data_IF_727938776597
#
_entry.id   IF_727938776597
#
_cell.length_a   1.000
_cell.length_b   1.000
_cell.length_c   1.000
_cell.angle_alpha   90.00
_cell.angle_beta   90.00
_cell.angle_gamma   90.00
#
_symmetry.space_group_name_H-M   'P 1'
#
loop_
_entity.id
_entity.type
_entity.pdbx_description
1 polymer ?
#
# COMPACT_ATOMS: atom_id res chain seq x y z
N UNK A 1 -25.86 -20.36 -4.30
CA UNK A 1 -25.68 -19.55 -5.47
C UNK A 1 -26.10 -18.16 -5.30
N UNK A 2 -26.86 -17.47 -5.06
CA UNK A 2 -27.34 -16.14 -4.63
C UNK A 2 -27.05 -15.90 -3.89
N UNK A 3 -26.41 -16.14 -2.57
CA UNK A 3 -25.50 -15.34 -1.53
C UNK A 3 -23.74 -14.90 -2.22
N UNK A 4 -23.33 -16.09 -2.82
CA UNK A 4 -21.82 -15.60 -3.48
C UNK A 4 -21.96 -14.91 -4.74
N UNK A 5 -23.06 -14.72 -4.92
CA UNK A 5 -23.19 -14.07 -6.57
C UNK A 5 -23.25 -12.49 -5.81
N UNK A 6 -23.82 -12.55 -4.99
CA UNK A 6 -24.29 -10.98 -3.92
C UNK A 6 -23.35 -10.68 -3.37
N UNK A 7 -22.51 -11.49 -2.83
CA UNK A 7 -20.88 -11.78 -2.01
C UNK A 7 -19.77 -10.86 -2.84
N UNK A 8 -19.81 -11.33 -4.45
CA UNK A 8 -18.96 -11.01 -5.39
C UNK A 8 -19.55 -9.90 -5.62
N UNK A 9 -20.64 -9.44 -6.24
CA UNK A 9 -21.25 -8.19 -6.95
C UNK A 9 -21.03 -7.18 -5.41
N UNK A 10 -21.24 -7.30 -4.85
CA UNK A 10 -20.93 -6.03 -2.98
C UNK A 10 -19.54 -5.70 -3.25
N UNK A 11 -18.65 -6.69 -3.10
CA UNK A 11 -17.21 -6.98 -3.24
C UNK A 11 -16.68 -5.50 -4.32
N UNK A 12 -17.07 -6.14 -5.70
CA UNK A 12 -16.77 -5.29 -6.84
C UNK A 12 -17.16 -4.01 -6.75
N UNK A 13 -18.43 -3.74 -6.38
CA UNK A 13 -18.98 -2.43 -6.19
C UNK A 13 -18.23 -1.59 -5.25
N UNK A 14 -18.17 -2.00 -4.01
CA UNK A 14 -17.47 -1.42 -2.83
C UNK A 14 -15.93 -1.36 -3.53
N UNK A 15 -14.92 -1.93 -4.18
CA UNK A 15 -13.90 -1.65 -4.88
C UNK A 15 -13.96 -0.56 -5.84
N UNK A 16 -15.06 -0.50 -6.73
CA UNK A 16 -15.29 0.66 -7.76
C UNK A 16 -15.16 1.98 -6.89
N UNK A 17 -16.21 2.18 -5.68
CA UNK A 17 -16.91 3.18 -4.77
C UNK A 17 -15.40 3.60 -4.13
N UNK A 18 -14.62 2.53 -3.89
CA UNK A 18 -13.67 2.94 -3.28
C UNK A 18 -12.09 3.40 -3.97
N UNK A 19 -12.04 3.07 -5.31
CA UNK A 19 -11.04 3.49 -6.56
C UNK A 19 -11.64 4.87 -6.82
N UNK A 20 -12.72 5.24 -6.82
CA UNK A 20 -13.16 6.61 -7.69
C UNK A 20 -13.02 7.57 -6.09
N UNK A 21 -13.14 6.97 -4.92
CA UNK A 21 -12.73 8.20 -3.86
C UNK A 21 -11.48 8.40 -3.68
N UNK A 22 -10.48 6.76 -3.90
CA UNK A 22 -8.91 7.40 -4.19
C UNK A 22 -8.94 8.15 -5.38
N UNK A 23 -9.29 8.05 -5.94
CA UNK A 23 -8.92 8.74 -7.75
C UNK A 23 -9.01 10.49 -7.33
N UNK A 24 -10.61 10.52 -6.71
CA UNK A 24 -11.03 11.92 -6.84
C UNK A 24 -9.49 12.34 -5.83
N UNK A 25 -10.03 11.91 -4.61
CA UNK A 25 -8.48 12.33 -3.43
C UNK A 25 -7.47 12.36 -3.68
N UNK A 26 -6.37 11.79 -5.24
CA UNK A 26 -5.54 11.83 -5.82
C UNK A 26 -5.31 12.91 -6.37
N UNK A 27 -6.09 13.38 -7.46
CA UNK A 27 -6.74 14.40 -7.77
C UNK A 27 -6.92 15.98 -7.41
N UNK A 28 -7.55 15.99 -5.91
CA UNK A 28 -7.88 16.70 -4.81
C UNK A 28 -6.01 17.15 -4.63
N UNK A 29 -5.28 16.04 -3.97
CA UNK A 29 -3.85 16.75 -3.91
C UNK A 29 -2.69 16.78 -5.31
N UNK A 30 -3.15 17.58 -6.59
CA UNK A 30 -2.70 17.63 -7.55
C UNK A 30 -1.92 16.37 -8.21
N UNK A 31 -2.17 15.05 -7.60
CA UNK A 31 -1.54 13.86 -8.10
C UNK A 31 -0.06 13.28 -7.34
N UNK A 32 0.79 14.03 -7.06
CA UNK A 32 1.94 13.97 -6.79
C UNK A 32 1.65 13.61 -5.34
N UNK A 33 0.90 14.65 -4.49
CA UNK A 33 0.67 15.06 -3.11
C UNK A 33 -0.56 14.45 -2.84
N UNK A 34 -1.38 13.56 -3.27
CA UNK A 34 -2.59 13.15 -3.35
C UNK A 34 -2.61 11.69 -2.84
N UNK A 35 -1.42 10.96 -3.48
CA UNK A 35 -1.78 9.24 -3.61
C UNK A 35 -1.45 8.75 -2.27
N UNK A 36 -0.62 9.63 -1.45
CA UNK A 36 -0.16 9.11 -0.12
C UNK A 36 -1.54 9.10 0.95
N UNK A 37 -1.81 10.43 1.02
CA UNK A 37 -2.93 10.34 1.70
C UNK A 37 -4.30 9.82 1.41
N UNK A 38 -4.56 9.53 -0.15
CA UNK A 38 -5.51 8.93 -0.52
C UNK A 38 -5.19 7.63 -0.11
N UNK A 39 -4.36 7.00 -0.36
CA UNK A 39 -3.78 5.45 0.10
C UNK A 39 -4.57 5.27 2.06
N UNK A 40 -3.96 6.14 2.46
CA UNK A 40 -4.35 6.36 3.91
C UNK A 40 -5.50 6.33 4.41
N UNK A 41 -6.08 7.30 3.65
CA UNK A 41 -7.45 7.59 4.25
C UNK A 41 -8.51 6.07 3.28
N UNK A 42 -7.93 5.31 2.41
CA UNK A 42 -8.84 4.42 1.97
C UNK A 42 -8.78 3.20 2.77
N UNK A 43 -7.32 2.98 3.33
CA UNK A 43 -7.31 1.95 4.38
C UNK A 43 -7.73 2.01 6.09
N UNK A 44 -7.89 3.61 5.94
CA UNK A 44 -8.99 4.10 7.24
C UNK A 44 -10.25 3.80 7.38
N UNK A 45 -11.06 4.54 5.95
CA UNK A 45 -12.44 3.84 5.25
C UNK A 45 -12.76 2.42 5.85
N UNK A 46 -12.17 1.63 5.21
CA UNK A 46 -12.11 0.26 5.17
C UNK A 46 -11.98 -0.75 6.30
N UNK A 47 -10.97 -0.17 7.32
CA UNK A 47 -11.11 -0.81 8.88
C UNK A 47 -11.90 -0.58 9.13
N UNK A 48 -12.81 0.74 8.95
CA UNK A 48 -13.39 1.07 10.05
C UNK A 48 -14.73 0.53 9.47
N UNK A 49 -15.22 0.40 7.99
CA UNK A 49 -16.53 0.55 7.51
C UNK A 49 -16.43 -1.50 7.36
N UNK A 50 -15.60 -2.17 7.07
CA UNK A 50 -15.35 -3.02 5.78
C UNK A 50 -16.27 -3.36 5.05
N UNK A 51 -17.31 -3.95 4.93
CA UNK A 51 -17.48 -4.40 3.73
C UNK A 51 -19.29 -3.91 3.21
N UNK A 52 -19.34 -2.78 4.22
CA UNK A 52 -20.80 -1.84 4.02
C UNK A 52 -20.65 -0.65 3.67
N UNK A 53 -20.76 -0.75 2.36
CA UNK A 53 -20.52 0.08 0.89
C UNK A 53 -21.01 1.29 1.46
N UNK A 54 -22.38 1.53 2.20
CA UNK A 54 -23.21 2.56 2.78
C UNK A 54 -23.05 3.58 3.36
N UNK A 55 -22.03 3.30 4.18
CA UNK A 55 -21.01 3.74 5.20
C UNK A 55 -19.99 4.65 4.80
N UNK A 56 -19.47 4.46 3.33
CA UNK A 56 -18.66 5.36 2.67
C UNK A 56 -19.11 6.63 2.48
N UNK A 57 -18.94 7.72 3.10
CA UNK A 57 -19.17 8.97 2.54
C UNK A 57 -18.07 9.69 2.44
N UNK A 58 -18.58 10.38 1.39
CA UNK A 58 -17.40 11.47 1.06
C UNK A 58 -16.72 12.53 2.05
N UNK A 59 -18.00 13.27 2.78
CA UNK A 59 -17.63 14.21 3.88
C UNK A 59 -16.34 13.50 4.73
N UNK A 60 -16.66 12.02 4.71
CA UNK A 60 -15.36 11.56 6.27
C UNK A 60 -13.94 10.97 5.42
N UNK A 61 -14.76 10.70 4.14
CA UNK A 61 -13.21 10.76 3.47
C UNK A 61 -12.45 12.19 3.50
N UNK A 62 -13.36 12.44 2.89
CA UNK A 62 -12.47 14.21 3.12
C UNK A 62 -11.77 14.60 4.30
N UNK A 63 -12.42 14.13 5.35
CA UNK A 63 -11.85 14.34 6.68
C UNK A 63 -10.89 13.42 7.13
N UNK A 64 -10.70 12.24 7.17
CA UNK A 64 -9.67 11.79 6.90
C UNK A 64 -8.40 11.96 6.45
N UNK A 65 -8.35 12.33 4.82
CA UNK A 65 -7.49 12.85 3.89
C UNK A 65 -6.87 13.88 4.39
N UNK A 66 -7.75 15.24 5.08
CA UNK A 66 -6.91 16.36 5.42
C UNK A 66 -6.44 15.79 6.77
N UNK A 67 -6.48 15.13 7.55
CA UNK A 67 -6.14 14.61 8.51
C UNK A 67 -4.57 13.74 8.63
N UNK A 68 -5.13 12.52 7.79
CA UNK A 68 -3.55 12.17 7.28
C UNK A 68 -2.53 13.00 6.07
N UNK A 69 -3.49 14.08 5.57
CA UNK A 69 -2.20 14.77 4.48
C UNK A 69 -0.80 14.89 4.39
N UNK A 70 -0.57 15.52 5.91
CA UNK A 70 1.15 15.59 6.29
C UNK A 70 1.90 14.63 6.58
N UNK A 71 1.32 13.89 7.26
CA UNK A 71 1.75 12.12 7.78
C UNK A 71 2.39 10.99 6.78
N UNK A 72 0.86 11.04 5.92
CA UNK A 72 0.85 10.13 4.91
C UNK A 72 1.84 10.56 3.75
N UNK A 73 2.02 11.87 3.22
CA UNK A 73 3.17 12.12 2.61
C UNK A 73 4.27 12.47 3.21
N UNK A 74 4.90 12.81 4.23
CA UNK A 74 6.27 12.30 4.59
C UNK A 74 6.84 10.89 4.32
N UNK A 75 5.34 10.19 4.79
CA UNK A 75 6.10 9.04 4.71
C UNK A 75 6.46 8.06 2.95
N UNK A 76 5.32 8.45 2.76
CA UNK A 76 5.38 8.02 1.10
C UNK A 76 6.31 8.82 0.64
N UNK A 77 6.25 10.08 0.73
CA UNK A 77 7.75 10.57 -0.04
C UNK A 77 9.08 9.82 0.62
N UNK A 78 9.28 9.60 1.88
CA UNK A 78 10.69 8.89 2.00
C UNK A 78 10.71 7.57 1.67
N UNK A 79 9.74 6.86 0.98
CA UNK A 79 9.67 5.27 0.59
C UNK A 79 9.54 5.87 -0.97
N UNK A 80 9.37 6.72 -1.87
CA UNK A 80 9.42 6.85 -2.80
C UNK A 80 10.69 7.50 -3.32
N UNK A 81 11.29 8.25 -2.40
CA UNK A 81 12.78 8.61 -2.97
C UNK A 81 13.65 7.85 -2.20
N UNK A 82 13.80 6.91 -1.28
CA UNK A 82 14.60 5.58 -1.50
C UNK A 82 14.23 4.79 -2.56
N UNK A 83 13.49 4.77 -2.98
CA UNK A 83 12.59 3.84 -4.43
C UNK A 83 13.24 4.34 -5.68
N UNK A 84 13.35 5.50 -5.90
CA UNK A 84 14.05 6.32 -6.63
C UNK A 84 15.47 6.35 -7.03
N UNK A 85 16.36 6.98 -6.00
CA UNK A 85 18.23 6.36 -5.66
C UNK A 85 17.97 4.97 -6.11
N UNK A 86 17.26 4.18 -5.75
CA UNK A 86 17.80 2.78 -5.78
C UNK A 86 17.39 2.49 -6.97
N UNK A 87 16.48 2.55 -7.96
CA UNK A 87 16.33 2.44 -9.48
C UNK A 87 17.25 3.51 -10.18
N UNK A 88 17.75 4.59 -10.09
CA UNK A 88 18.61 5.36 -10.73
C UNK A 88 20.48 4.57 -10.33
N UNK A 89 20.69 4.03 -9.29
CA UNK A 89 21.38 3.56 -8.94
C UNK A 89 22.14 2.11 -9.57
N UNK A 90 20.95 1.47 -9.73
CA UNK A 90 20.67 0.32 -10.69
C UNK A 90 20.94 0.68 -12.27
N UNK A 91 20.22 1.61 -12.69
CA UNK A 91 20.30 2.28 -13.85
C UNK A 91 21.82 2.33 -14.26
N UNK A 92 22.39 3.34 -13.47
CA UNK A 92 23.94 3.30 -13.50
C UNK A 92 25.16 2.71 -13.72
N UNK A 93 24.86 1.60 -12.59
CA UNK A 93 25.39 0.28 -12.93
C UNK A 93 25.36 -0.55 -14.03
N UNK A 94 23.98 -0.63 -14.53
CA UNK A 94 24.01 -1.45 -15.97
C UNK A 94 24.00 -0.74 -17.17
N UNK A 95 24.69 0.41 -17.10
CA UNK A 95 25.54 1.54 -18.16
C UNK A 95 26.86 0.56 -18.60
N UNK A 96 27.42 0.23 -17.66
CA UNK A 96 29.22 0.20 -17.01
C UNK A 96 28.98 -1.72 -18.16
N UNK A 97 30.47 -1.27 -18.89
CA UNK A 97 30.93 -2.13 -20.13
C UNK A 97 30.80 -3.54 -19.40
N UNK A 98 32.06 -3.68 -18.20
CA UNK A 98 32.10 -5.12 -17.53
C UNK A 98 31.78 -4.71 -15.75
N UNK A 99 30.41 -5.39 -15.53
CA UNK A 99 30.49 -5.58 -14.19
C UNK A 99 31.64 -6.68 -12.93
N UNK A 100 32.22 -5.84 -12.07
CA UNK A 100 32.70 -6.50 -11.34
C UNK A 100 31.60 -7.46 -9.95
N UNK A 101 32.33 -8.69 -9.70
CA UNK A 101 31.72 -9.16 -8.56
C UNK A 101 30.85 -8.31 -7.16
N UNK A 102 31.92 -7.32 -7.04
CA UNK A 102 31.33 -6.30 -6.31
C UNK A 102 30.45 -5.79 -6.50
N UNK A 103 30.25 -5.22 -7.77
CA UNK A 103 29.14 -4.52 -8.21
C UNK A 103 27.69 -5.27 -8.59
N UNK A 104 28.02 -6.64 -9.06
CA UNK A 104 26.84 -7.67 -9.17
C UNK A 104 26.41 -7.87 -7.76
N UNK A 105 26.83 -7.93 -6.67
CA UNK A 105 26.56 -7.75 -5.07
C UNK A 105 26.35 -6.84 -4.93
N UNK A 106 26.14 -5.31 -5.08
CA UNK A 106 25.62 -4.42 -4.80
C UNK A 106 24.04 -3.84 -5.54
N UNK A 107 23.75 -4.77 -7.00
CA UNK A 107 22.88 -4.67 -7.80
C UNK A 107 21.73 -5.44 -7.02
N UNK A 108 22.62 -6.50 -6.15
CA UNK A 108 21.48 -8.00 -5.56
C UNK A 108 20.73 -6.73 -4.60
N UNK A 109 21.68 -6.15 -3.27
CA UNK A 109 21.33 -5.77 -2.38
C UNK A 109 20.47 -4.49 -2.76
N UNK A 110 20.54 -3.82 -3.75
CA UNK A 110 19.65 -2.97 -4.26
C UNK A 110 18.59 -3.37 -4.79
N UNK A 111 18.07 -4.17 -5.52
CA UNK A 111 17.09 -5.04 -6.08
C UNK A 111 16.30 -5.43 -4.72
N UNK A 112 16.74 -6.34 -3.89
CA UNK A 112 15.89 -6.61 -2.20
C UNK A 112 15.38 -5.17 -1.64
N UNK A 113 15.93 -4.24 -1.62
CA UNK A 113 15.33 -3.17 -0.99
C UNK A 113 14.75 -2.40 -1.88
N UNK A 114 14.57 -2.78 -3.50
CA UNK A 114 13.45 -2.19 -3.93
C UNK A 114 12.38 -3.40 -3.75
N UNK A 115 12.50 -4.08 -3.63
CA UNK A 115 11.33 -5.19 -3.11
C UNK A 115 10.69 -4.66 -1.76
N UNK A 116 12.04 -4.71 -0.63
CA UNK A 116 10.59 -4.25 0.15
C UNK A 116 10.58 -3.38 0.94
N UNK A 117 10.78 -2.08 0.24
CA UNK A 117 10.10 -0.73 -0.03
C UNK A 117 8.90 -0.42 0.04
N UNK A 118 8.23 -0.90 -1.00
CA UNK A 118 6.71 -0.76 -1.38
C UNK A 118 5.80 -1.98 -0.34
N UNK A 119 6.77 -2.95 0.34
CA UNK A 119 6.34 -3.86 1.58
C UNK A 119 6.09 -2.94 2.68
N UNK A 120 6.85 -2.53 3.32
CA UNK A 120 7.06 -1.45 4.14
C UNK A 120 5.98 -0.62 4.13
N UNK A 121 5.99 0.24 2.91
CA UNK A 121 4.58 1.10 2.77
C UNK A 121 3.07 0.42 3.11
N UNK A 122 3.39 -0.55 2.41
CA UNK A 122 2.06 -1.37 2.48
C UNK A 122 1.33 -1.82 4.18
N UNK A 123 2.66 -1.82 4.90
CA UNK A 123 2.34 -2.25 6.04
C UNK A 123 1.81 -0.81 7.12
N UNK A 124 2.86 -0.14 6.66
CA UNK A 124 2.50 1.18 7.18
C UNK A 124 1.17 1.36 6.60
N UNK A 125 0.66 1.66 5.94
CA UNK A 125 -0.63 1.81 5.55
C UNK A 125 -1.88 1.10 6.68
N UNK A 126 -0.96 0.01 6.98
CA UNK A 126 -2.26 -1.00 7.83
C UNK A 126 -2.10 -0.69 9.48
N UNK A 127 -0.56 -0.01 9.86
CA UNK A 127 -0.16 0.27 11.07
C UNK A 127 -0.79 1.42 11.47
N UNK A 128 -0.86 2.49 10.33
CA UNK A 128 -1.41 4.17 10.55
C UNK A 128 -2.43 4.27 10.86
N UNK A 129 -3.45 3.15 10.46
CA UNK A 129 -4.99 3.06 10.93
C UNK A 129 -5.60 3.05 12.26
N UNK A 130 -4.63 2.25 13.10
CA UNK A 130 -4.52 1.56 14.62
C UNK A 130 -3.50 2.55 15.32
N UNK A 131 -2.87 2.95 15.03
CA UNK A 131 -1.90 3.31 15.69
C UNK A 131 -1.25 5.02 15.69
N UNK A 132 -1.27 5.86 16.81
CA UNK A 132 -0.97 6.90 16.22
C UNK A 132 0.21 7.46 16.90
N UNK A 133 1.39 7.04 16.07
CA UNK A 133 3.03 6.83 16.02
C UNK A 133 3.33 8.27 15.45
N UNK A 134 4.66 8.55 15.70
CA UNK A 134 5.42 9.74 15.21
C UNK A 134 6.25 9.20 14.38
N UNK A 135 5.94 10.23 13.44
CA UNK A 135 7.03 10.00 12.42
C UNK A 135 7.99 8.74 12.07
N UNK A 136 9.00 8.70 12.55
CA UNK A 136 9.74 7.86 12.69
C UNK A 136 10.04 6.71 12.92
N UNK A 137 8.66 6.56 14.62
CA UNK A 137 8.33 5.00 14.85
C UNK A 137 7.42 4.52 13.88
N UNK A 138 6.35 5.19 13.00
CA UNK A 138 5.98 4.68 12.04
C UNK A 138 6.98 3.80 10.92
N UNK A 139 8.01 4.66 10.51
CA UNK A 139 9.03 4.00 9.57
C UNK A 139 9.48 2.59 10.18
N UNK A 140 10.02 2.84 11.47
CA UNK A 140 10.76 1.56 11.81
C UNK A 140 9.31 0.40 12.20
N UNK A 141 7.98 0.66 12.80
CA UNK A 141 7.32 -0.14 12.82
C UNK A 141 7.05 -1.02 11.70
N UNK A 142 6.45 -0.37 10.56
CA UNK A 142 6.44 -0.79 9.51
C UNK A 142 7.84 -1.78 8.85
N UNK A 143 8.91 -1.11 9.18
CA UNK A 143 10.26 -1.76 8.33
C UNK A 143 10.27 -3.20 9.57
N UNK A 144 10.03 -3.05 10.60
CA UNK A 144 9.57 -4.75 11.56
C UNK A 144 8.90 -5.39 10.93
N UNK A 145 7.51 -4.64 10.34
CA UNK A 145 6.37 -5.50 10.51
C UNK A 145 6.33 -6.31 9.01
N UNK A 146 7.43 -5.61 8.24
CA UNK A 146 7.46 -6.13 6.82
C UNK A 146 8.20 -7.65 7.14
N UNK A 147 8.80 -8.17 8.29
CA UNK A 147 9.78 -9.05 8.43
C UNK A 147 9.05 -9.92 9.23
N UNK A 148 7.89 -9.38 10.24
CA UNK A 148 7.28 -10.21 11.17
C UNK A 148 6.79 -11.20 10.85
N UNK A 149 5.64 -11.60 9.48
CA UNK A 149 5.45 -12.83 8.59
C UNK A 149 5.40 -12.46 7.29
N UNK A 150 6.47 -13.78 7.27
CA UNK A 150 7.02 -14.08 5.73
C UNK A 150 6.05 -14.29 4.45
N UNK A 151 5.02 -15.06 5.52
CA UNK A 151 3.30 -15.48 4.62
C UNK A 151 2.91 -14.90 3.89
N UNK A 152 2.74 -13.40 5.04
CA UNK A 152 1.77 -12.21 4.72
C UNK A 152 2.31 -11.25 3.37
N UNK A 153 4.39 -11.69 3.73
CA UNK A 153 4.47 -10.38 2.41
C UNK A 153 4.75 -11.59 1.36
N UNK A 154 4.76 -12.78 1.33
CA UNK A 154 4.84 -13.75 -0.01
C UNK A 154 3.31 -13.56 -0.49
N UNK A 155 2.39 -13.96 0.03
CA UNK A 155 0.76 -13.90 -0.35
C UNK A 155 0.80 -11.99 -0.70
N UNK A 156 1.41 -11.04 -0.58
CA UNK A 156 1.23 -9.41 -0.87
C UNK A 156 1.82 -9.75 -2.26
N UNK A 157 3.05 -10.24 -2.17
CA UNK A 157 3.90 -10.03 -3.60
C UNK A 157 3.44 -10.73 -4.89
N UNK A 158 2.71 -11.96 -4.30
CA UNK A 158 1.84 -12.74 -5.34
C UNK A 158 0.32 -12.83 -5.91
N UNK A 159 -0.20 -11.45 -5.16
CA UNK A 159 -1.61 -10.94 -5.21
C UNK A 159 -1.13 -9.63 -5.97
N UNK A 160 -0.03 -8.93 -5.57
CA UNK A 160 0.26 -7.58 -6.43
C UNK A 160 0.75 -8.24 -7.82
N UNK A 161 1.58 -9.00 -7.83
CA UNK A 161 2.06 -9.64 -9.05
C UNK A 161 0.91 -9.72 -10.04
N UNK A 162 -0.22 -10.44 -9.68
CA UNK A 162 -1.47 -11.25 -10.36
C UNK A 162 -1.97 -10.03 -10.69
N UNK A 163 -2.27 -8.97 -9.73
CA UNK A 163 -3.26 -7.94 -10.20
C UNK A 163 -2.51 -6.64 -11.32
N UNK A 164 -1.05 -7.03 -11.21
CA UNK A 164 0.01 -6.09 -12.32
C UNK A 164 -0.41 -7.10 -13.54
N UNK A 165 -0.39 -8.58 -14.03
CA UNK A 165 -0.58 -9.46 -14.98
C UNK A 165 -2.43 -8.98 -15.08
N UNK A 166 -3.66 -8.61 -14.33
CA UNK A 166 -4.39 -8.34 -15.09
C UNK A 166 -4.36 -7.33 -15.10
N UNK A 167 -3.92 -6.02 -14.68
CA UNK A 167 -3.83 -4.42 -15.18
C UNK A 167 -2.80 -4.59 -16.48
N UNK A 168 -1.83 -5.93 -17.13
CA UNK A 168 -1.32 -5.41 -18.83
C UNK A 168 -2.54 -6.39 -19.60
N UNK A 169 -3.29 -6.81 -19.39
CA UNK A 169 -4.42 -7.40 -20.35
C UNK A 169 -5.47 -6.64 -20.69
N UNK A 170 -6.07 -5.92 -18.79
CA UNK A 170 -7.24 -5.01 -19.25
C UNK A 170 -6.36 -3.86 -18.12
N UNK A 171 -6.08 -2.53 -18.88
CA UNK A 171 -5.48 -2.14 -18.33
C UNK A 171 -6.85 -0.45 -17.41
N UNK A 172 -7.90 -0.63 -18.13
CA UNK A 172 -9.23 0.17 -17.23
C UNK A 172 -9.75 -0.46 -16.20
N UNK A 173 -9.60 -1.88 -15.55
CA UNK A 173 -9.40 -2.11 -14.43
C UNK A 173 -8.59 -1.81 -13.52
N UNK A 174 -7.81 -1.17 -13.31
CA UNK A 174 -6.72 -0.60 -12.81
C UNK A 174 -7.29 0.65 -12.24
N UNK A 175 -7.86 1.32 -12.94
CA UNK A 175 -8.73 2.82 -12.81
C UNK A 175 -9.78 2.82 -12.09
N UNK A 176 -10.61 1.51 -12.36
CA UNK A 176 -12.14 1.48 -11.77
C UNK A 176 -12.43 0.22 -10.49
N UNK A 177 -10.94 -0.48 -10.33
CA UNK A 177 -11.73 -1.87 -9.55
C UNK A 177 -9.95 -2.06 -8.76
N UNK A 178 -8.86 -2.29 -9.37
CA UNK A 178 -7.72 -2.69 -9.01
C UNK A 178 -7.51 -2.10 -7.68
N UNK A 179 -7.30 -1.00 -7.89
CA UNK A 179 -6.45 -0.04 -6.47
C UNK A 179 -7.52 -0.03 -5.35
N UNK A 180 -9.23 -0.15 -5.24
CA UNK A 180 -9.85 -0.23 -4.06
C UNK A 180 -9.37 -2.26 -3.53
N UNK A 181 -9.31 -2.88 -4.55
CA UNK A 181 -9.02 -4.14 -3.91
C UNK A 181 -7.65 -4.47 -3.64
N UNK A 182 -6.65 -3.78 -4.03
CA UNK A 182 -5.42 -3.37 -3.54
C UNK A 182 -5.29 -3.11 -2.08
N UNK A 183 -5.70 -2.01 -1.65
CA UNK A 183 -5.96 -1.63 -0.34
C UNK A 183 -6.69 -2.67 0.54
N UNK A 184 -7.65 -3.50 0.06
CA UNK A 184 -8.46 -4.39 1.03
C UNK A 184 -7.75 -5.81 1.11
N UNK A 185 -7.01 -6.09 -0.05
CA UNK A 185 -5.80 -7.42 0.35
C UNK A 185 -4.68 -7.34 0.98
N UNK A 186 -4.59 -5.56 1.09
CA UNK A 186 -3.03 -5.54 2.07
C UNK A 186 -3.86 -5.38 3.55
N UNK A 187 -5.02 -4.94 3.70
CA UNK A 187 -5.82 -4.40 5.15
C UNK A 187 -5.93 -6.02 5.52
N UNK A 188 -6.17 -6.77 4.74
CA UNK A 188 -6.65 -8.27 5.18
C UNK A 188 -5.77 -9.12 5.45
N UNK A 189 -4.33 -9.28 4.65
CA UNK A 189 -3.22 -9.83 4.97
C UNK A 189 -2.18 -9.53 5.41
N UNK A 190 -2.24 -8.45 5.93
CA UNK A 190 -1.67 -7.34 7.46
C UNK A 190 -2.48 -8.02 8.74
N UNK A 191 -3.15 -8.18 8.89
CA UNK A 191 -3.84 -8.53 9.78
C UNK A 191 -3.18 -9.46 11.15
N UNK A 192 -2.71 -10.59 10.63
CA UNK A 192 -1.96 -11.15 11.79
C UNK A 192 -0.46 -10.94 12.17
N UNK A 193 -0.02 -9.25 11.09
CA UNK A 193 1.42 -8.57 11.67
C UNK A 193 0.64 -7.66 12.34
N UNK A 194 -0.46 -6.90 12.45
CA UNK A 194 -0.91 -6.26 13.24
C UNK A 194 -1.67 -6.52 14.22
N UNK A 195 -2.01 -7.79 14.77
CA UNK A 195 -2.39 -8.23 16.07
C UNK A 195 -1.11 -9.07 16.94
N UNK A 196 0.13 -9.20 15.91
CA UNK A 196 1.06 -9.71 16.87
C UNK A 196 2.14 -8.30 17.69
N UNK A 197 1.78 -7.12 17.22
CA UNK A 197 2.81 -5.73 17.52
C UNK A 197 1.46 -5.28 18.33
N UNK A 198 -0.03 -5.54 17.89
CA UNK A 198 -0.64 -5.32 19.06
C UNK A 198 -0.47 -5.61 20.33
N UNK A 199 -0.15 -6.92 20.80
CA UNK A 199 0.10 -7.49 21.72
C UNK A 199 1.47 -7.96 22.50
N UNK A 200 2.63 -6.64 21.75
CA UNK A 200 3.45 -6.52 22.42
C UNK A 200 3.68 -5.18 22.58
N UNK A 201 2.64 -4.20 22.34
CA UNK A 201 2.59 -3.16 22.88
C UNK A 201 1.54 -2.67 23.94
N UNK A 202 0.60 -3.78 23.88
CA UNK A 202 0.04 -3.53 25.22
C UNK A 202 0.05 -4.27 26.51
N UNK A 203 0.85 -4.98 26.09
CA UNK A 203 1.62 -5.71 27.23
C UNK A 203 2.73 -5.29 27.62
#
# INVERSE_FOLDING_TARGET
MGRMIEFIFTRVYLAMLVTGIFWALTFCGGILFGFGPASATIMSLYAEHGSDYKQYAWSEAWSLYKENFRRANQVFYTFFLIEAILIYGMYLMVQLPHLSLFQIFILLVNLIFLLVAPLTFAVYLKLQVHFDLSYLNSLKLSFIGAFLDIRAVTKLLLGTFLLGVVTHFVPALFFFVLLGLWHFFVNDIFQPVYETIRSKVVS
#
